data_IF_434145679193
#
_entry.id   IF_434145679193
#
_cell.length_a   1.000
_cell.length_b   1.000
_cell.length_c   1.000
_cell.angle_alpha   90.00
_cell.angle_beta   90.00
_cell.angle_gamma   90.00
#
_symmetry.space_group_name_H-M   'P 1'
#
loop_
_entity.id
_entity.type
_entity.pdbx_description
1 polymer ?
#
# COMPACT_ATOMS: atom_id res chain seq x y z
N UNK A 1 -3.99 18.80 -3.51
CA UNK A 1 -4.08 19.07 -2.85
C UNK A 1 -4.71 18.07 -2.11
N UNK A 2 -5.23 17.88 -1.75
CA UNK A 2 -5.51 17.65 -0.80
C UNK A 2 -6.39 17.24 -0.81
N UNK A 3 -7.44 16.38 -0.52
CA UNK A 3 -8.41 16.32 -0.83
C UNK A 3 -8.65 15.42 -0.25
N UNK A 4 -10.06 15.09 -0.24
CA UNK A 4 -10.88 14.35 0.46
C UNK A 4 -9.89 12.58 0.69
N UNK A 5 -9.91 12.03 2.08
CA UNK A 5 -9.34 11.18 2.37
C UNK A 5 -9.71 10.09 1.51
N UNK A 6 -9.19 9.28 1.11
CA UNK A 6 -9.18 7.67 0.76
C UNK A 6 -8.84 6.53 1.14
N UNK A 7 -10.32 5.82 1.63
CA UNK A 7 -10.37 4.81 2.44
C UNK A 7 -10.12 3.30 2.11
N UNK A 8 -9.38 2.50 2.30
CA UNK A 8 -9.12 0.99 1.34
C UNK A 8 -9.36 0.03 2.77
N UNK A 9 -10.02 -0.76 2.67
CA UNK A 9 -10.28 -2.16 3.83
C UNK A 9 -8.83 -2.44 3.67
N UNK A 10 -8.74 -2.96 5.46
CA UNK A 10 -7.93 -4.15 5.64
C UNK A 10 -7.16 -5.19 4.94
N UNK A 11 -8.34 -5.87 4.70
CA UNK A 11 -8.21 -7.10 3.67
C UNK A 11 -7.74 -6.97 2.44
N UNK A 12 -7.71 -5.70 1.60
CA UNK A 12 -7.66 -5.43 0.27
C UNK A 12 -5.92 -6.06 -0.18
N UNK A 13 -5.93 -6.95 -1.06
CA UNK A 13 -4.47 -6.83 -1.27
C UNK A 13 -3.80 -6.07 -1.79
N UNK A 14 -2.43 -6.21 -1.81
CA UNK A 14 -1.52 -5.17 -1.51
C UNK A 14 -1.34 -4.59 -3.27
N UNK A 15 -1.74 -5.78 -4.31
CA UNK A 15 -1.28 -5.17 -5.70
C UNK A 15 -2.80 -4.25 -5.65
N UNK A 16 -4.12 -4.78 -5.30
CA UNK A 16 -5.49 -3.97 -5.79
C UNK A 16 -5.25 -3.02 -4.74
N UNK A 17 -4.69 -2.20 -4.10
CA UNK A 17 -4.47 -1.35 -2.67
C UNK A 17 -3.80 -0.24 -3.63
N UNK A 18 -2.68 -1.03 -4.59
CA UNK A 18 -1.74 0.02 -5.20
C UNK A 18 -2.97 0.70 -6.62
N UNK A 19 -3.53 -0.42 -7.05
CA UNK A 19 -4.16 -0.04 -7.98
C UNK A 19 -4.85 0.84 -8.10
N UNK A 20 -5.85 0.64 -6.69
CA UNK A 20 -6.43 1.83 -6.22
C UNK A 20 -6.38 3.11 -6.26
N UNK A 21 -5.11 3.11 -5.41
CA UNK A 21 -4.26 4.06 -5.19
C UNK A 21 -3.99 5.20 -6.31
N UNK A 22 -3.60 4.28 -7.52
CA UNK A 22 -2.94 4.65 -8.52
C UNK A 22 -4.58 5.30 -9.77
N UNK A 23 -5.53 4.86 -9.68
CA UNK A 23 -6.79 5.13 -10.04
C UNK A 23 -7.05 6.31 -9.70
N UNK A 24 -6.84 6.39 -8.21
CA UNK A 24 -7.20 7.13 -7.60
C UNK A 24 -6.65 9.05 -7.67
N UNK A 25 -4.97 8.51 -8.19
CA UNK A 25 -4.52 9.34 -8.25
C UNK A 25 -4.35 10.20 -7.18
N UNK A 26 -3.92 8.62 -6.09
CA UNK A 26 -3.40 9.30 -4.03
C UNK A 26 -2.79 8.64 -3.76
N UNK A 27 -1.62 9.39 -3.08
CA UNK A 27 -0.31 9.00 -2.77
C UNK A 27 -0.69 8.29 -1.47
N UNK A 28 -2.21 8.00 -0.87
CA UNK A 28 -1.71 7.73 0.65
C UNK A 28 -2.86 7.29 1.07
N UNK A 29 -3.60 6.30 1.52
CA UNK A 29 -4.89 5.87 1.90
C UNK A 29 -4.93 5.66 3.42
N UNK A 30 -6.16 5.51 3.86
CA UNK A 30 -6.42 5.28 5.24
C UNK A 30 -7.08 3.84 5.55
N UNK A 31 -6.40 3.09 5.91
CA UNK A 31 -6.61 1.68 5.88
C UNK A 31 -7.93 1.56 7.13
N UNK A 32 -8.92 0.68 6.83
CA UNK A 32 -10.00 0.88 7.80
C UNK A 32 -10.21 -0.61 8.19
N UNK A 33 -11.03 -1.03 9.40
CA UNK A 33 -11.05 -2.22 9.61
C UNK A 33 -12.64 -2.72 9.38
N UNK A 34 -13.14 -3.64 9.32
CA UNK A 34 -14.10 -3.77 9.41
C UNK A 34 -15.52 -3.22 9.84
N UNK A 35 -15.27 -3.17 11.21
CA UNK A 35 -16.20 -2.28 11.83
C UNK A 35 -15.77 -0.86 11.73
N UNK A 36 -15.01 -0.42 11.04
CA UNK A 36 -15.03 1.22 10.73
C UNK A 36 -13.77 1.86 11.16
N UNK A 37 -13.21 1.21 12.62
CA UNK A 37 -12.06 1.96 12.84
C UNK A 37 -11.15 1.98 11.79
N UNK A 38 -9.96 3.18 11.91
CA UNK A 38 -8.72 2.82 11.37
C UNK A 38 -7.72 1.92 12.01
N UNK A 39 -7.15 1.18 11.22
CA UNK A 39 -5.78 0.39 11.40
C UNK A 39 -4.96 1.06 11.33
N UNK A 40 -4.36 2.29 10.46
CA UNK A 40 -3.62 2.66 10.47
C UNK A 40 -3.63 3.77 8.63
N UNK A 41 -2.52 4.03 8.09
CA UNK A 41 -2.44 4.76 6.86
C UNK A 41 -1.37 3.92 6.27
N UNK A 42 -0.97 4.11 4.81
CA UNK A 42 -0.84 3.32 3.74
C UNK A 42 -0.25 3.94 2.65
N UNK A 43 1.01 4.48 2.33
CA UNK A 43 0.94 5.60 1.27
C UNK A 43 1.74 4.65 0.00
N UNK A 44 1.82 4.57 -1.22
CA UNK A 44 2.22 4.21 -2.40
C UNK A 44 3.85 3.47 -2.07
N UNK A 45 4.14 4.56 -1.57
CA UNK A 45 6.01 4.34 -1.37
C UNK A 45 6.16 2.46 -0.28
N UNK A 46 4.80 3.07 0.62
CA UNK A 46 4.97 1.51 1.48
C UNK A 46 4.12 0.53 0.75
N UNK A 47 3.63 0.22 -0.18
CA UNK A 47 3.04 -0.69 -0.52
C UNK A 47 3.86 -1.25 -2.11
N UNK A 48 4.98 -0.16 -2.34
CA UNK A 48 5.79 -0.62 -3.46
C UNK A 48 7.14 -1.17 -2.94
N UNK A 49 7.41 -0.55 -1.62
CA UNK A 49 8.45 -1.46 -0.80
C UNK A 49 8.29 -3.00 -0.64
N UNK A 50 7.00 -2.99 -0.32
CA UNK A 50 6.30 -4.36 -0.15
C UNK A 50 7.04 -5.04 -1.27
N UNK A 51 6.30 -4.75 -2.27
CA UNK A 51 6.40 -5.64 -3.34
C UNK A 51 7.55 -5.98 -3.89
N UNK A 52 8.60 -5.11 -3.55
CA UNK A 52 10.08 -5.20 -3.97
C UNK A 52 10.86 -5.48 -2.96
N UNK A 53 10.32 -6.08 -1.54
CA UNK A 53 11.18 -6.41 -0.51
C UNK A 53 10.72 -8.32 -1.11
N UNK A 54 9.44 -8.48 -1.26
CA UNK A 54 9.24 -9.53 -1.45
C UNK A 54 9.51 -10.08 -2.75
N UNK A 55 10.38 -9.65 -3.97
CA UNK A 55 11.28 -9.62 -4.61
C UNK A 55 12.70 -9.89 -4.63
N UNK A 56 13.05 -9.11 -4.03
CA UNK A 56 14.70 -9.34 -3.59
C UNK A 56 14.99 -9.96 -2.42
N UNK A 57 13.83 -9.93 -1.28
CA UNK A 57 14.11 -10.73 -0.18
C UNK A 57 14.95 -12.20 -0.36
N UNK A 58 14.32 -12.96 -1.33
CA UNK A 58 14.88 -14.16 -1.34
C UNK A 58 16.12 -14.23 -1.85
N UNK A 59 16.26 -13.49 -2.46
CA UNK A 59 17.63 -13.23 -3.16
C UNK A 59 18.48 -12.43 -2.42
N UNK A 60 18.70 -12.01 -1.33
CA UNK A 60 19.57 -11.27 -0.11
C UNK A 60 20.43 -11.28 -1.04
N UNK A 61 20.59 -12.13 -1.10
CA UNK A 61 22.51 -12.26 -1.42
C UNK A 61 22.59 -12.00 -2.85
N UNK A 62 21.85 -12.11 -3.72
CA UNK A 62 21.80 -11.96 -4.64
C UNK A 62 21.79 -10.52 -5.30
N UNK A 63 22.04 -9.69 -4.37
CA UNK A 63 21.36 -7.85 -4.77
C UNK A 63 22.87 -7.62 -4.97
N UNK A 64 23.11 -7.48 -6.24
CA UNK A 64 24.09 -6.62 -6.90
C UNK A 64 23.96 -5.54 -6.11
N UNK A 65 23.89 -5.54 -5.64
CA UNK A 65 25.16 -4.30 -5.46
C UNK A 65 24.74 -3.98 -5.88
#
# INVERSE_FOLDING_TARGET
MLDKPFYLPLYMPIDDALDALSSNRSHMAIVQRGDGSIAGIVTVEDILEELVGEIYDEEEGGLPK
#
